data_IF_334986795440
#
_entry.id   IF_334986795440
#
_cell.length_a   1.000
_cell.length_b   1.000
_cell.length_c   1.000
_cell.angle_alpha   90.00
_cell.angle_beta   90.00
_cell.angle_gamma   90.00
#
_symmetry.space_group_name_H-M   'P 1'
#
loop_
_entity.id
_entity.type
_entity.pdbx_description
1 polymer ?
#
# COMPACT_ATOMS: atom_id res chain seq x y z
N UNK A 1 -1.64 3.50 4.79
CA UNK A 1 -2.80 2.32 3.94
C UNK A 1 -4.08 2.78 3.30
N UNK A 2 -3.61 4.08 3.03
CA UNK A 2 -5.29 4.79 2.86
C UNK A 2 -5.16 4.94 0.92
N UNK A 3 -3.98 5.11 0.37
CA UNK A 3 -4.04 5.10 -1.22
C UNK A 3 -4.80 4.21 -2.28
N UNK A 4 -5.82 3.28 -1.55
CA UNK A 4 -6.12 2.48 -2.55
C UNK A 4 -7.76 3.19 -3.03
N UNK A 5 -8.30 4.08 -2.56
CA UNK A 5 -9.16 4.46 -2.47
C UNK A 5 -9.39 5.92 -3.91
N UNK A 6 -7.99 6.36 -3.31
CA UNK A 6 -7.55 6.93 -4.29
C UNK A 6 -6.97 6.85 -5.77
N UNK A 7 -6.70 5.79 -6.01
CA UNK A 7 -6.45 4.67 -6.68
C UNK A 7 -7.81 4.22 -7.44
N UNK A 8 -8.27 3.64 -6.72
CA UNK A 8 -9.75 3.52 -7.36
C UNK A 8 -10.48 4.66 -8.17
N UNK A 9 -10.11 5.42 -7.74
CA UNK A 9 -11.14 7.02 -8.77
C UNK A 9 -10.48 7.11 -9.20
N UNK A 10 -9.05 7.02 -9.60
CA UNK A 10 -8.50 7.46 -10.74
C UNK A 10 -8.97 6.85 -12.16
N UNK A 11 -8.98 7.77 -13.49
CA UNK A 11 -9.50 7.85 -14.46
C UNK A 11 -7.72 7.30 -15.48
N UNK A 12 -7.80 6.53 -16.59
CA UNK A 12 -6.96 5.85 -17.51
C UNK A 12 -5.49 7.36 -17.72
N UNK A 13 -6.11 8.52 -17.80
CA UNK A 13 -5.43 9.65 -18.42
C UNK A 13 -4.59 10.10 -16.89
N UNK A 14 -5.28 10.00 -15.82
CA UNK A 14 -4.39 10.65 -14.53
C UNK A 14 -4.05 9.65 -13.25
N UNK A 15 -3.72 8.07 -13.96
CA UNK A 15 -3.23 7.64 -12.52
C UNK A 15 -1.93 8.22 -12.35
N UNK A 16 -0.72 8.07 -12.74
CA UNK A 16 0.12 9.16 -12.72
C UNK A 16 0.04 9.97 -11.71
N UNK A 17 -0.58 11.14 -12.32
CA UNK A 17 -1.15 11.91 -11.46
C UNK A 17 -1.55 12.28 -9.77
N UNK A 18 -2.34 11.03 -9.76
CA UNK A 18 -3.49 10.29 -8.80
C UNK A 18 -1.80 9.78 -8.09
N UNK A 19 -0.96 9.10 -8.28
CA UNK A 19 -0.31 8.57 -7.96
C UNK A 19 1.15 9.39 -7.19
N UNK A 20 1.45 10.84 -7.50
CA UNK A 20 2.38 11.85 -7.65
C UNK A 20 0.99 12.25 -6.30
N UNK A 21 -0.11 12.66 -6.43
CA UNK A 21 -0.71 13.52 -5.28
C UNK A 21 -0.44 12.77 -3.73
N UNK A 22 -0.61 11.37 -4.53
CA UNK A 22 -0.53 10.26 -2.63
C UNK A 22 0.60 10.11 -2.15
N UNK A 23 1.77 10.67 -3.18
CA UNK A 23 3.34 10.85 -2.56
C UNK A 23 3.37 12.32 -1.54
N UNK A 24 2.99 12.91 -2.63
CA UNK A 24 3.00 14.08 -1.73
C UNK A 24 2.07 14.59 -0.10
N UNK A 25 1.34 13.60 -0.13
CA UNK A 25 0.42 13.72 1.18
C UNK A 25 1.22 13.08 1.94
N UNK A 26 1.96 11.86 1.38
CA UNK A 26 2.26 11.09 2.22
C UNK A 26 4.13 11.97 3.10
N UNK A 27 4.27 12.46 2.07
CA UNK A 27 5.73 13.26 2.67
C UNK A 27 5.36 14.37 2.92
N UNK A 28 4.15 15.08 3.30
CA UNK A 28 3.45 16.04 4.25
C UNK A 28 3.00 15.22 5.63
N UNK A 29 2.81 14.35 5.40
CA UNK A 29 2.97 13.68 6.82
C UNK A 29 4.22 13.50 7.34
N UNK A 30 4.86 12.52 6.56
CA UNK A 30 6.38 12.49 6.77
C UNK A 30 6.90 13.94 7.67
N UNK A 31 7.13 14.81 7.00
CA UNK A 31 7.37 15.98 7.43
C UNK A 31 7.24 16.50 9.23
N UNK A 32 5.46 16.48 8.76
CA UNK A 32 4.60 16.89 10.05
C UNK A 32 5.62 15.73 11.35
N UNK A 33 4.99 14.75 11.02
CA UNK A 33 5.87 13.60 12.21
C UNK A 33 7.26 13.77 12.52
N UNK A 34 8.43 13.97 11.20
CA UNK A 34 9.51 14.10 11.75
C UNK A 34 9.81 15.83 12.78
N UNK A 35 9.06 16.59 12.65
CA UNK A 35 9.07 18.23 13.36
C UNK A 35 8.26 17.37 14.79
N UNK A 36 7.40 16.77 15.22
CA UNK A 36 7.02 16.20 16.17
C UNK A 36 7.84 15.37 16.77
N UNK A 37 8.88 14.62 16.47
CA UNK A 37 10.07 13.84 16.83
C UNK A 37 9.13 12.45 16.59
N UNK A 38 8.44 12.01 16.03
CA UNK A 38 7.29 10.64 16.02
C UNK A 38 7.83 9.78 15.29
N UNK A 39 8.01 8.69 15.36
CA UNK A 39 8.69 7.68 14.17
C UNK A 39 7.64 7.40 12.99
N UNK A 40 7.75 7.35 12.14
CA UNK A 40 7.31 7.19 10.75
C UNK A 40 7.66 5.91 10.04
N UNK A 41 6.22 4.87 10.45
CA UNK A 41 6.48 4.08 9.42
C UNK A 41 5.42 3.76 8.12
N UNK A 42 6.21 3.60 7.02
CA UNK A 42 5.40 3.59 5.43
C UNK A 42 4.79 1.73 5.38
N UNK A 43 3.61 1.79 4.99
CA UNK A 43 2.86 0.45 4.67
C UNK A 43 2.95 0.40 2.66
N UNK A 44 3.19 -0.76 1.94
CA UNK A 44 2.64 -0.21 0.96
C UNK A 44 1.19 -0.57 0.86
N UNK A 45 0.59 -0.30 -0.38
CA UNK A 45 -0.42 -0.62 -0.65
C UNK A 45 -0.30 -2.47 -1.06
N UNK A 46 -1.72 -2.84 -0.64
CA UNK A 46 -1.80 -4.24 -0.96
C UNK A 46 -2.14 -3.91 -2.29
N UNK A 47 -2.11 -5.93 -3.25
CA UNK A 47 -2.82 -5.91 -4.60
C UNK A 47 -4.22 -5.81 -4.45
N UNK A 48 -4.89 -5.86 -5.40
CA UNK A 48 -6.32 -5.84 -5.57
C UNK A 48 -7.09 -6.13 -6.83
N UNK A 49 -5.92 -7.04 -7.62
CA UNK A 49 -6.77 -7.23 -8.83
C UNK A 49 -8.18 -8.39 -8.33
N UNK A 50 -8.95 -8.95 -8.98
CA UNK A 50 -10.05 -9.04 -9.12
C UNK A 50 -11.84 -8.16 -7.75
N UNK A 51 -10.85 -6.62 -7.47
CA UNK A 51 -11.61 -5.89 -7.18
C UNK A 51 -12.25 -4.87 -8.52
N UNK A 52 -13.91 -4.91 -7.80
CA UNK A 52 -14.38 -3.90 -9.24
C UNK A 52 -13.78 -2.88 -9.80
N UNK A 53 -12.70 -2.57 -9.30
CA UNK A 53 -12.16 -0.99 -9.84
C UNK A 53 -11.25 -1.18 -10.23
N UNK A 54 -10.41 -2.66 -10.26
CA UNK A 54 -9.52 -3.11 -10.33
C UNK A 54 -8.92 -2.94 -11.93
N UNK A 55 -8.18 -2.20 -12.65
CA UNK A 55 -7.94 -1.97 -13.83
C UNK A 55 -6.03 -1.81 -14.05
N UNK A 56 -5.54 -1.97 -15.43
CA UNK A 56 -3.84 -1.83 -15.71
C UNK A 56 -3.80 -0.51 -15.46
N UNK A 57 -4.29 0.76 -15.12
CA UNK A 57 -4.05 1.98 -15.26
C UNK A 57 -4.10 2.47 -13.61
N UNK A 58 -5.11 1.88 -12.97
CA UNK A 58 -4.69 1.51 -11.38
C UNK A 58 -3.91 0.34 -10.71
N UNK A 59 -3.45 -0.29 -11.72
CA UNK A 59 -2.44 -1.08 -10.98
C UNK A 59 -0.82 -0.25 -10.97
N UNK A 60 -1.15 0.45 -11.72
CA UNK A 60 0.35 1.06 -12.16
C UNK A 60 0.23 2.38 -11.57
N UNK A 61 -0.42 2.97 -11.08
CA UNK A 61 -0.73 3.96 -10.10
C UNK A 61 0.19 3.26 -8.14
N UNK A 62 -0.33 1.97 -8.42
CA UNK A 62 -0.34 0.94 -6.71
C UNK A 62 1.05 1.06 -7.17
N UNK A 63 1.58 0.37 -8.33
CA UNK A 63 2.98 0.14 -8.54
C UNK A 63 3.87 1.65 -8.39
N UNK A 64 3.42 2.46 -8.74
CA UNK A 64 4.27 3.47 -8.54
C UNK A 64 4.68 4.15 -7.06
N UNK A 65 3.49 4.16 -6.86
CA UNK A 65 3.58 4.25 -5.05
C UNK A 65 4.52 3.76 -4.34
N UNK A 66 4.23 2.02 -4.63
CA UNK A 66 4.99 1.55 -4.06
C UNK A 66 6.78 1.51 -4.26
N UNK A 67 6.60 1.53 -5.34
CA UNK A 67 7.98 1.51 -5.73
C UNK A 67 8.98 2.84 -4.77
N UNK A 68 8.09 4.18 -4.97
CA UNK A 68 7.87 5.05 -3.83
C UNK A 68 8.41 4.86 -2.48
N UNK A 69 7.41 4.47 -1.95
CA UNK A 69 7.69 4.26 -0.06
C UNK A 69 8.74 2.89 -0.30
N UNK A 70 9.14 2.11 -1.18
CA UNK A 70 10.44 1.21 -0.76
C UNK A 70 11.57 1.97 -0.92
N UNK A 71 11.89 3.02 -1.43
CA UNK A 71 12.52 3.87 -1.59
C UNK A 71 12.79 5.22 -0.70
N UNK A 72 11.85 4.69 0.20
CA UNK A 72 12.13 5.36 1.71
C UNK A 72 12.53 5.05 2.64
N UNK A 73 13.25 3.87 2.53
CA UNK A 73 13.90 2.85 3.46
C UNK A 73 14.97 3.44 4.78
N UNK A 74 15.69 4.45 3.87
CA UNK A 74 16.60 5.26 4.92
C UNK A 74 15.81 6.36 5.73
N UNK A 75 14.71 6.88 5.36
CA UNK A 75 14.11 8.56 5.27
C UNK A 75 12.85 8.08 6.68
N UNK A 76 12.41 6.78 6.34
CA UNK A 76 11.35 6.48 7.37
C UNK A 76 12.13 5.29 8.54
N UNK A 77 11.66 5.50 9.77
CA UNK A 77 11.61 4.71 10.55
C UNK A 77 11.48 2.70 10.38
N UNK A 78 10.74 2.54 9.60
CA UNK A 78 10.83 1.25 8.68
C UNK A 78 9.76 1.26 7.79
N UNK A 79 9.90 0.05 7.00
CA UNK A 79 8.87 0.23 5.70
C UNK A 79 7.56 -1.69 6.01
N UNK A 80 6.50 -1.36 6.18
CA UNK A 80 5.76 -2.40 6.32
C UNK A 80 5.26 -2.91 4.64
N UNK A 81 6.21 -3.74 4.11
CA UNK A 81 5.85 -4.18 2.95
C UNK A 81 4.70 -5.22 2.99
N UNK A 82 3.33 -4.65 3.09
CA UNK A 82 2.14 -5.54 3.06
C UNK A 82 1.85 -5.96 1.71
N UNK A 83 2.27 -5.26 0.32
CA UNK A 83 2.20 -5.67 -0.87
C UNK A 83 2.58 -7.43 -0.90
N UNK A 84 4.24 -7.19 -0.25
CA UNK A 84 4.32 -8.53 -0.42
C UNK A 84 4.12 -9.34 0.39
N UNK A 85 3.88 -9.16 1.65
CA UNK A 85 3.59 -10.12 2.46
C UNK A 85 2.11 -10.82 2.04
N UNK A 86 1.20 -10.00 1.43
CA UNK A 86 -0.59 -10.86 0.90
C UNK A 86 -0.40 -11.21 -0.12
N UNK A 87 0.90 -10.70 -0.98
CA UNK A 87 0.97 -11.21 -2.67
C UNK A 87 0.97 -12.74 -2.73
N UNK A 88 -0.21 -12.99 -4.30
CA UNK A 88 0.20 -14.85 -4.57
C UNK A 88 1.48 -14.95 -4.99
N UNK A 89 1.87 -15.69 -4.61
CA UNK A 89 2.97 -15.97 -5.56
C UNK A 89 2.96 -16.75 -7.14
N UNK A 90 1.64 -16.44 -7.35
CA UNK A 90 1.55 -16.88 -8.79
C UNK A 90 1.05 -16.07 -9.78
N UNK A 91 0.61 -15.08 -8.50
CA UNK A 91 0.39 -13.75 -9.18
C UNK A 91 0.40 -12.38 -8.31
N UNK A 92 1.25 -11.66 -8.60
CA UNK A 92 1.61 -10.34 -7.54
C UNK A 92 0.41 -9.34 -7.72
N UNK A 93 -0.18 -9.55 -8.65
CA UNK A 93 -1.52 -8.11 -8.69
C UNK A 93 -2.46 -8.24 -8.05
N UNK A 94 -2.56 -9.55 -7.27
CA UNK A 94 -3.69 -9.83 -6.42
C UNK A 94 -3.76 -10.94 -5.16
N UNK A 95 -4.13 -10.77 -4.18
CA UNK A 95 -3.67 -11.25 -2.54
C UNK A 95 -3.92 -12.66 -3.11
N UNK A 96 -3.31 -13.01 -1.84
CA UNK A 96 -3.28 -14.70 -1.79
C UNK A 96 -4.72 -14.72 -1.35
N UNK A 97 -5.75 -16.08 -1.97
CA UNK A 97 -6.90 -16.06 -1.67
C UNK A 97 -7.23 -16.24 0.07
N UNK A 98 -6.24 -17.04 0.75
CA UNK A 98 -6.50 -16.86 2.01
C UNK A 98 -6.74 -16.12 3.15
N UNK A 99 -5.98 -14.64 2.44
CA UNK A 99 -5.92 -13.64 3.02
C UNK A 99 -6.92 -12.61 2.58
N UNK A 100 -7.37 -12.90 1.09
CA UNK A 100 -8.60 -12.19 0.73
C UNK A 100 -9.94 -12.11 1.39
N UNK A 101 -10.99 -11.25 1.68
CA UNK A 101 -12.48 -11.13 1.65
C UNK A 101 -12.60 -11.32 0.22
N UNK A 102 -14.16 -11.36 0.12
CA UNK A 102 -14.95 -11.17 -1.00
C UNK A 102 -14.56 -10.48 -1.87
N UNK A 103 -14.46 -9.41 -1.44
CA UNK A 103 -13.97 -8.10 -2.80
C UNK A 103 -13.01 -8.28 -3.09
N UNK A 104 -12.05 -8.97 -2.77
CA UNK A 104 -10.53 -9.04 -3.06
C UNK A 104 -10.28 -8.07 -3.33
N UNK A 105 -10.43 -6.57 -2.58
CA UNK A 105 -9.64 -5.04 -1.78
C UNK A 105 -9.15 -5.48 -0.50
N UNK A 106 -10.18 -5.96 0.78
CA UNK A 106 -9.82 -6.16 1.73
C UNK A 106 -9.47 -7.32 2.27
N UNK A 107 -8.12 -7.35 2.98
CA UNK A 107 -7.79 -8.27 3.68
C UNK A 107 -8.91 -8.87 4.19
N UNK A 108 -8.89 -10.25 4.69
CA UNK A 108 -9.58 -10.89 5.63
C UNK A 108 -9.17 -10.71 7.33
N UNK A 109 -9.79 -11.53 8.46
CA UNK A 109 -9.61 -11.66 9.35
C UNK A 109 -8.09 -11.74 9.49
N UNK A 110 -7.67 -13.10 8.88
CA UNK A 110 -6.64 -14.18 8.88
C UNK A 110 -5.83 -13.02 7.79
N UNK A 111 -5.86 -12.58 6.67
CA UNK A 111 -4.92 -11.58 6.45
C UNK A 111 -4.49 -10.06 7.23
N UNK A 112 -5.50 -9.83 8.28
CA UNK A 112 -4.91 -9.09 9.61
C UNK A 112 -4.52 -9.32 9.96
N UNK A 113 -4.71 -10.27 10.94
CA UNK A 113 -3.84 -11.09 11.57
C UNK A 113 -2.38 -11.32 11.37
N UNK A 114 -1.95 -11.91 9.90
CA UNK A 114 -0.73 -11.56 9.60
C UNK A 114 -0.03 -10.40 9.30
N UNK A 115 -0.76 -9.25 9.42
CA UNK A 115 -0.04 -7.99 8.78
C UNK A 115 -0.11 -7.52 10.20
N UNK A 116 -0.35 -7.37 11.10
CA UNK A 116 -0.47 -7.28 12.31
C UNK A 116 0.95 -7.80 13.34
N UNK A 117 1.09 -9.30 13.02
CA UNK A 117 1.85 -9.77 13.70
C UNK A 117 3.58 -9.50 12.80
N UNK A 118 3.30 -8.99 11.51
CA UNK A 118 4.77 -8.45 10.85
C UNK A 118 4.55 -7.25 11.12
N UNK A 119 3.79 -6.51 11.32
CA UNK A 119 4.11 -5.11 11.98
C UNK A 119 4.84 -4.97 13.09
N UNK A 120 4.27 -5.57 14.45
CA UNK A 120 4.77 -5.99 15.85
C UNK A 120 6.32 -6.18 15.74
N UNK A 121 6.83 -6.98 14.72
CA UNK A 121 8.07 -7.52 14.43
C UNK A 121 8.83 -6.21 13.59
N UNK A 122 8.72 -5.43 13.22
CA UNK A 122 8.93 -4.21 12.72
C UNK A 122 9.33 -3.17 13.36
N UNK A 123 7.80 -2.66 13.98
CA UNK A 123 8.06 -1.74 15.20
C UNK A 123 8.31 -1.93 16.36
N UNK A 124 9.35 -1.33 16.74
CA UNK A 124 9.91 -1.64 17.93
C UNK A 124 10.25 -0.45 18.79
#
# INVERSE_FOLDING_TARGET
>A
FEGINDIGAAKSGNSETVARQIIESIQGMMRKAKARKMKVYLGTITPFKGAGYYSHFHEAARLYVNDWIRSQAKKADGILDFAKLLQDPNDDRRMKREYASGDWLHPNPNGYKVMGIYAADIIK
#
